data_IF_084315134629
#
_entry.id   IF_084315134629
#
_cell.length_a   1.000
_cell.length_b   1.000
_cell.length_c   1.000
_cell.angle_alpha   90.00
_cell.angle_beta   90.00
_cell.angle_gamma   90.00
#
_symmetry.space_group_name_H-M   'P 1'
#
loop_
_entity.id
_entity.type
_entity.pdbx_description
1 polymer ?
#
# COMPACT_ATOMS: atom_id res chain seq x y z
N UNK A 1 0.28 30.42 17.87
CA UNK A 1 0.54 30.57 16.59
C UNK A 1 1.61 28.56 15.98
N UNK A 2 0.19 28.46 15.28
CA UNK A 2 0.53 26.95 14.85
C UNK A 2 1.95 26.79 14.67
N UNK A 3 2.89 25.79 14.65
CA UNK A 3 3.95 25.51 15.16
C UNK A 3 4.22 24.14 13.83
N UNK A 4 4.86 24.24 12.98
CA UNK A 4 5.19 23.24 11.71
C UNK A 4 7.10 23.33 11.38
N UNK A 5 6.88 21.79 11.52
CA UNK A 5 8.34 21.21 11.73
C UNK A 5 8.55 20.43 10.15
N UNK A 6 9.28 20.42 9.72
CA UNK A 6 9.89 19.61 8.31
C UNK A 6 10.50 18.32 9.00
N UNK A 7 10.28 17.34 9.14
CA UNK A 7 11.17 16.16 9.71
C UNK A 7 10.69 14.78 8.67
N UNK A 8 12.36 14.42 8.12
CA UNK A 8 12.38 12.73 7.21
C UNK A 8 10.90 12.87 5.99
N UNK A 9 11.14 14.05 5.68
CA UNK A 9 9.64 14.36 4.86
C UNK A 9 8.53 14.12 4.61
N UNK A 10 8.31 14.32 6.43
CA UNK A 10 7.20 14.79 6.54
C UNK A 10 6.85 16.22 7.10
N UNK A 11 5.82 16.83 7.25
CA UNK A 11 5.31 17.49 7.96
C UNK A 11 4.28 17.85 9.48
N UNK A 12 5.25 17.93 10.15
CA UNK A 12 4.54 17.71 11.54
C UNK A 12 4.24 19.33 12.10
N UNK A 13 2.76 19.33 12.14
CA UNK A 13 1.97 20.75 12.97
C UNK A 13 1.80 20.19 14.15
N UNK A 14 1.87 21.35 15.22
CA UNK A 14 1.40 21.23 16.83
C UNK A 14 0.31 21.93 16.62
N UNK A 15 -1.12 21.81 16.98
CA UNK A 15 -2.09 22.52 17.41
C UNK A 15 -2.83 21.78 18.70
N UNK A 16 -2.69 21.87 20.10
CA UNK A 16 -2.22 21.63 21.62
C UNK A 16 -4.00 22.35 21.49
N UNK A 17 -4.55 21.81 21.89
CA UNK A 17 -5.86 22.14 22.36
C UNK A 17 -6.26 22.49 23.77
N UNK A 18 -6.45 23.57 24.24
CA UNK A 18 -7.35 24.25 25.81
C UNK A 18 -8.20 22.99 26.05
N UNK A 19 -7.59 22.50 27.71
CA UNK A 19 -8.80 21.25 28.24
C UNK A 19 -9.70 22.34 29.39
N UNK A 20 -10.83 21.91 29.11
CA UNK A 20 -12.06 22.94 29.39
C UNK A 20 -12.39 23.05 31.06
N UNK A 21 -11.68 21.52 31.92
CA UNK A 21 -12.11 21.27 33.13
C UNK A 21 -11.62 21.83 34.08
N UNK A 22 -9.64 22.05 33.30
CA UNK A 22 -8.66 22.61 34.53
C UNK A 22 -7.81 23.38 33.73
N UNK A 23 -7.97 23.74 32.63
CA UNK A 23 -7.31 24.82 32.13
C UNK A 23 -5.95 24.60 31.09
N UNK A 24 -5.68 23.57 31.87
CA UNK A 24 -4.07 22.95 30.80
C UNK A 24 -4.74 22.32 29.29
N UNK A 25 -3.16 22.00 28.25
CA UNK A 25 -3.52 22.15 27.44
C UNK A 25 -2.85 20.71 27.28
N UNK A 26 -4.27 20.23 25.67
CA UNK A 26 -3.57 18.51 25.75
C UNK A 26 -2.64 18.95 24.60
N UNK A 27 -2.02 17.83 24.11
CA UNK A 27 -1.34 17.65 23.19
C UNK A 27 -2.17 16.79 21.81
N UNK A 28 -1.91 17.76 20.92
CA UNK A 28 -2.52 17.38 19.48
C UNK A 28 -1.49 17.71 18.18
N UNK A 29 -1.56 16.67 16.90
CA UNK A 29 -0.70 17.22 16.13
C UNK A 29 -0.98 16.66 14.99
N UNK A 30 -0.46 17.29 13.86
CA UNK A 30 -0.96 16.85 12.35
C UNK A 30 0.18 16.47 11.90
N UNK A 31 0.45 15.00 11.23
CA UNK A 31 1.44 14.42 10.47
C UNK A 31 1.20 14.72 8.84
N UNK A 32 1.63 15.14 8.12
CA UNK A 32 1.17 15.31 6.90
C UNK A 32 2.21 15.11 5.81
N UNK A 33 2.26 13.87 4.69
CA UNK A 33 3.16 13.50 3.99
C UNK A 33 2.57 13.97 2.69
N UNK A 34 2.86 15.32 2.03
CA UNK A 34 2.94 15.13 0.46
C UNK A 34 3.49 13.92 -0.19
N UNK A 35 2.64 13.72 -1.79
CA UNK A 35 3.01 12.79 -2.62
C UNK A 35 2.84 12.71 -4.27
N UNK A 36 3.05 12.82 -5.14
CA UNK A 36 2.30 12.89 -6.49
C UNK A 36 1.03 12.50 -6.77
N UNK A 37 0.05 12.51 -5.50
CA UNK A 37 -1.26 12.21 -5.65
C UNK A 37 -1.55 13.88 -4.27
N UNK A 38 -0.85 13.58 -3.72
CA UNK A 38 -1.73 14.95 -3.06
C UNK A 38 -1.02 14.83 -1.48
N UNK A 39 -2.05 15.84 -1.19
CA UNK A 39 -1.52 15.91 1.04
C UNK A 39 -2.41 14.99 1.62
N UNK A 40 -1.40 14.10 2.09
CA UNK A 40 -2.24 13.20 3.29
C UNK A 40 -1.76 13.56 4.40
N UNK A 41 -2.71 13.84 5.81
CA UNK A 41 -2.71 14.15 7.00
C UNK A 41 -3.52 13.07 7.79
N UNK A 42 -2.70 13.21 8.68
CA UNK A 42 -3.07 12.31 10.12
C UNK A 42 -3.37 13.06 11.34
N UNK A 43 -4.07 12.71 11.94
CA UNK A 43 -4.16 13.47 14.03
C UNK A 43 -3.03 12.29 14.42
N UNK A 44 -2.78 13.02 15.39
CA UNK A 44 -2.57 12.26 16.21
C UNK A 44 -2.47 13.22 17.90
N UNK A 45 -2.98 12.55 18.89
CA UNK A 45 -2.88 12.71 20.05
C UNK A 45 -2.20 12.01 21.41
N UNK A 46 -2.27 12.42 22.49
CA UNK A 46 -1.77 12.06 23.88
C UNK A 46 -2.59 12.15 24.75
N UNK A 47 -2.45 11.36 25.99
CA UNK A 47 -2.93 11.59 27.50
C UNK A 47 -1.96 11.94 28.28
N UNK A 48 -1.62 13.10 27.96
CA UNK A 48 -0.32 13.84 28.23
C UNK A 48 -1.12 15.14 28.37
N UNK A 49 -0.66 15.92 29.32
CA UNK A 49 -1.33 17.69 29.61
C UNK A 49 0.07 18.58 30.16
N UNK A 50 -0.16 19.63 29.29
CA UNK A 50 1.22 20.45 30.26
C UNK A 50 0.41 21.78 30.86
N UNK A 51 1.31 22.60 31.30
CA UNK A 51 0.48 24.09 31.88
C UNK A 51 0.59 24.75 31.07
N UNK A 52 1.06 25.28 29.51
CA UNK A 52 1.30 26.29 28.87
C UNK A 52 1.27 24.88 27.49
N UNK A 53 0.61 26.38 26.50
CA UNK A 53 0.55 25.84 25.32
C UNK A 53 1.89 26.02 24.59
N UNK A 54 2.94 27.09 24.78
CA UNK A 54 4.50 26.83 24.59
C UNK A 54 4.83 25.65 25.05
N UNK A 55 4.58 24.78 25.84
CA UNK A 55 5.08 23.41 26.65
C UNK A 55 4.47 22.15 25.44
N UNK A 56 3.34 22.17 25.03
CA UNK A 56 1.95 21.33 24.71
C UNK A 56 3.08 21.59 23.22
N UNK A 57 3.33 22.71 22.46
CA UNK A 57 3.92 22.84 21.27
C UNK A 57 5.06 21.77 21.42
N UNK A 58 6.05 22.30 21.85
CA UNK A 58 7.42 21.78 22.03
C UNK A 58 7.74 20.12 21.90
N UNK A 59 6.53 19.34 22.95
CA UNK A 59 6.42 18.04 23.41
C UNK A 59 5.45 17.45 21.95
N UNK A 60 4.68 18.15 21.16
CA UNK A 60 4.11 17.79 20.03
C UNK A 60 4.84 17.30 18.79
N UNK A 61 6.23 18.32 18.70
CA UNK A 61 7.14 18.34 18.00
C UNK A 61 7.95 17.22 17.79
N UNK A 62 8.23 16.83 19.40
CA UNK A 62 8.87 15.54 20.17
C UNK A 62 8.35 14.56 19.82
N UNK A 63 6.90 14.80 20.16
CA UNK A 63 5.93 13.22 19.55
C UNK A 63 5.83 12.78 18.25
N UNK A 64 5.37 13.79 17.21
CA UNK A 64 5.32 13.78 16.21
C UNK A 64 7.14 13.02 15.55
N UNK A 65 8.07 13.68 16.01
CA UNK A 65 9.45 13.11 15.73
C UNK A 65 9.43 11.45 15.95
N UNK A 66 8.85 11.35 17.27
CA UNK A 66 9.28 10.05 17.76
C UNK A 66 8.55 8.82 16.79
N UNK A 67 7.25 9.21 16.92
CA UNK A 67 6.59 8.47 15.87
C UNK A 67 6.77 8.23 14.30
N UNK A 68 7.10 9.19 13.77
CA UNK A 68 8.15 9.37 12.48
C UNK A 68 9.39 8.09 12.33
N UNK A 69 10.10 7.86 13.63
CA UNK A 69 10.89 7.18 14.06
C UNK A 69 10.88 5.53 14.22
N UNK A 70 9.08 5.56 14.07
CA UNK A 70 8.95 4.37 15.27
C UNK A 70 8.87 3.81 16.45
N UNK A 71 9.08 5.06 17.20
CA UNK A 71 9.76 4.73 18.81
C UNK A 71 8.48 5.21 19.44
N UNK A 72 7.28 4.95 19.03
CA UNK A 72 6.26 5.04 19.58
C UNK A 72 5.54 3.40 19.49
N UNK A 73 5.04 2.87 21.17
CA UNK A 73 4.96 1.61 20.56
C UNK A 73 3.24 1.71 19.81
N UNK A 74 2.76 0.34 19.08
CA UNK A 74 1.52 0.29 18.63
C UNK A 74 0.98 1.59 18.25
N UNK A 75 1.71 2.35 17.50
CA UNK A 75 1.52 3.88 17.00
C UNK A 75 2.85 4.33 15.33
N UNK A 76 2.48 4.11 14.37
CA UNK A 76 3.16 4.52 13.34
C UNK A 76 2.87 5.46 12.23
N UNK A 77 3.84 6.18 12.08
CA UNK A 77 3.43 7.19 10.42
C UNK A 77 4.03 6.22 9.35
N UNK A 78 4.48 5.05 9.63
CA UNK A 78 5.30 4.37 8.47
C UNK A 78 4.38 4.23 6.71
N UNK A 79 2.85 3.73 7.72
CA UNK A 79 2.07 3.44 6.44
C UNK A 79 1.81 4.90 5.57
N UNK A 80 1.99 5.99 6.16
CA UNK A 80 1.32 7.65 5.12
C UNK A 80 2.63 7.53 4.43
N UNK A 81 3.71 7.39 4.16
CA UNK A 81 5.02 7.49 3.38
C UNK A 81 4.49 6.21 2.26
N UNK A 82 4.08 4.92 3.05
CA UNK A 82 3.83 3.82 2.48
C UNK A 82 2.32 4.20 1.49
N UNK A 83 2.40 5.21 0.69
CA UNK A 83 2.06 4.65 -0.48
C UNK A 83 2.06 3.29 -1.01
N UNK A 84 1.15 2.76 -0.91
CA UNK A 84 0.98 1.36 -0.94
C UNK A 84 2.16 1.04 -1.43
N UNK A 85 3.01 -0.06 -0.40
CA UNK A 85 4.00 -1.04 -1.06
C UNK A 85 3.40 -1.38 -2.44
N UNK A 86 2.62 -1.38 -3.28
CA UNK A 86 2.90 -1.11 -4.39
C UNK A 86 3.61 0.17 -5.17
N UNK A 87 4.94 -0.45 -5.37
CA UNK A 87 5.80 0.72 -6.24
C UNK A 87 5.38 0.51 -7.59
N UNK A 88 4.18 0.09 -7.88
CA UNK A 88 3.51 -0.38 -9.14
C UNK A 88 2.29 0.14 -9.68
N UNK A 89 1.26 0.74 -10.45
CA UNK A 89 0.19 1.16 -10.16
C UNK A 89 -0.54 -0.13 -10.24
N UNK A 90 -1.88 -0.84 -10.22
CA UNK A 90 -2.05 -1.66 -10.85
C UNK A 90 -3.11 -1.34 -11.68
N UNK A 91 -3.08 -2.28 -12.53
CA UNK A 91 -3.63 -1.98 -14.01
C UNK A 91 -4.71 -2.49 -13.80
N UNK A 92 -5.85 -1.94 -14.34
CA UNK A 92 -7.20 -3.10 -14.78
C UNK A 92 -7.27 -3.81 -15.92
N UNK A 93 -7.20 -5.10 -15.95
CA UNK A 93 -6.99 -6.20 -16.54
C UNK A 93 -8.48 -7.27 -16.83
N UNK A 94 -8.84 -8.06 -17.99
CA UNK A 94 -9.40 -9.49 -18.34
C UNK A 94 -8.71 -10.02 -18.98
N UNK A 95 -7.81 -10.77 -18.07
CA UNK A 95 -7.11 -11.37 -19.11
C UNK A 95 -7.15 -13.10 -18.26
N UNK A 96 -7.61 -13.78 -19.51
CA UNK A 96 -7.04 -15.58 -18.86
C UNK A 96 -5.99 -15.67 -18.01
N UNK A 97 -6.44 -16.70 -17.17
CA UNK A 97 -5.06 -17.14 -16.30
C UNK A 97 -5.27 -18.57 -15.95
N UNK A 98 -3.94 -18.89 -16.05
CA UNK A 98 -4.40 -20.69 -15.07
C UNK A 98 -3.67 -20.91 -14.24
N UNK A 99 -3.47 -21.27 -13.29
CA UNK A 99 -2.71 -21.12 -11.97
C UNK A 99 -2.98 -22.74 -11.36
N UNK A 100 -1.89 -23.63 -10.68
CA UNK A 100 -1.49 -24.45 -9.84
C UNK A 100 -0.71 -24.40 -8.91
N UNK A 101 -0.99 -25.26 -8.27
CA UNK A 101 -0.42 -25.82 -6.46
C UNK A 101 0.01 -26.96 -6.95
N UNK A 102 0.80 -27.64 -6.03
CA UNK A 102 1.42 -28.94 -6.00
C UNK A 102 0.92 -29.66 -5.76
N UNK A 103 -0.16 -29.52 -4.97
CA UNK A 103 -1.55 -30.64 -4.12
C UNK A 103 -2.72 -31.04 -5.02
N UNK A 104 -2.46 -30.96 -6.68
CA UNK A 104 -2.97 -31.20 -7.80
C UNK A 104 -4.34 -29.80 -7.40
N UNK A 105 -4.35 -28.89 -7.22
CA UNK A 105 -4.98 -27.56 -7.52
C UNK A 105 -4.67 -27.20 -8.80
N UNK A 106 -5.49 -27.36 -9.82
CA UNK A 106 -5.11 -26.85 -11.03
C UNK A 106 -6.61 -25.96 -11.41
N UNK A 107 -6.49 -24.76 -11.91
CA UNK A 107 -8.10 -23.73 -11.82
C UNK A 107 -7.50 -22.76 -13.16
N UNK A 108 -8.95 -22.03 -13.77
CA UNK A 108 -8.66 -21.21 -14.74
C UNK A 108 -9.52 -20.02 -14.14
N UNK A 109 -9.10 -18.85 -14.38
CA UNK A 109 -9.52 -17.72 -14.08
C UNK A 109 -9.15 -16.61 -15.04
N UNK A 110 -10.12 -15.18 -14.59
CA UNK A 110 -10.22 -13.75 -15.39
C UNK A 110 -9.01 -13.46 -14.02
N UNK A 111 -8.30 -12.53 -14.91
CA UNK A 111 -7.26 -11.65 -13.91
C UNK A 111 -8.08 -9.91 -14.02
N UNK A 112 -8.05 -9.79 -12.87
CA UNK A 112 -9.21 -8.10 -12.52
C UNK A 112 -8.04 -7.24 -12.69
N UNK A 113 -6.98 -7.23 -12.38
CA UNK A 113 -5.87 -6.53 -11.99
C UNK A 113 -4.62 -6.79 -11.67
N UNK A 114 -3.26 -6.67 -12.50
CA UNK A 114 -1.93 -6.54 -12.79
C UNK A 114 -1.17 -5.49 -11.89
N UNK A 115 -0.13 -6.18 -11.22
CA UNK A 115 1.11 -4.90 -11.42
C UNK A 115 2.29 -5.80 -11.67
N UNK A 116 3.77 -5.36 -11.51
CA UNK A 116 4.66 -6.30 -10.98
C UNK A 116 4.62 -7.27 -9.94
N UNK A 117 3.76 -6.35 -9.09
CA UNK A 117 4.06 -7.35 -7.33
C UNK A 117 3.12 -8.35 -7.35
N UNK A 118 2.09 -8.23 -8.30
CA UNK A 118 0.92 -9.01 -8.01
C UNK A 118 -0.27 -8.91 -8.84
N UNK A 119 -1.48 -9.53 -8.51
CA UNK A 119 -2.54 -9.56 -9.20
C UNK A 119 -3.87 -9.85 -8.57
N UNK A 120 -5.00 -9.86 -8.88
CA UNK A 120 -6.09 -9.98 -8.62
C UNK A 120 -7.16 -11.09 -9.69
N UNK A 121 -7.81 -12.36 -9.33
CA UNK A 121 -8.02 -13.19 -9.92
C UNK A 121 -9.74 -13.44 -9.14
N UNK A 122 -10.57 -13.86 -10.29
CA UNK A 122 -11.27 -14.24 -10.37
C UNK A 122 -12.15 -15.77 -10.90
N UNK A 123 -12.08 -16.46 -10.37
CA UNK A 123 -12.18 -18.02 -10.46
C UNK A 123 -13.01 -18.75 -9.71
N UNK A 124 -13.80 -19.64 -10.00
CA UNK A 124 -15.03 -20.85 -9.32
C UNK A 124 -13.98 -21.68 -8.58
N UNK A 125 -13.08 -21.50 -8.87
CA UNK A 125 -12.30 -22.59 -8.05
C UNK A 125 -11.78 -22.10 -6.55
N UNK A 126 -12.04 -22.73 -5.80
CA UNK A 126 -11.68 -22.29 -4.47
C UNK A 126 -10.45 -22.78 -3.73
N UNK A 127 -9.41 -21.28 -3.41
CA UNK A 127 -8.47 -21.05 -2.85
C UNK A 127 -8.17 -20.79 -1.61
N UNK A 128 -7.17 -20.82 -0.61
CA UNK A 128 -7.09 -20.63 0.52
C UNK A 128 -5.99 -19.98 0.70
N UNK A 129 -6.17 -18.63 1.60
CA UNK A 129 -4.74 -17.71 2.04
C UNK A 129 -3.70 -18.42 2.31
N UNK A 130 -2.77 -18.28 2.32
CA UNK A 130 -0.83 -19.14 2.25
C UNK A 130 -0.85 -20.11 1.43
N UNK A 131 -1.71 -20.20 0.38
CA UNK A 131 -1.40 -21.10 -0.70
C UNK A 131 -0.07 -20.62 -1.68
N UNK A 132 0.70 -20.79 -2.33
CA UNK A 132 1.48 -21.03 -3.24
C UNK A 132 1.01 -21.53 -4.62
N UNK A 133 0.87 -20.72 -5.81
CA UNK A 133 0.72 -21.37 -7.09
C UNK A 133 1.78 -20.18 -7.93
N UNK A 134 1.78 -21.67 -9.13
CA UNK A 134 1.94 -21.20 -10.27
C UNK A 134 1.32 -20.65 -11.45
N UNK A 135 1.58 -19.46 -11.92
CA UNK A 135 0.48 -18.50 -12.97
C UNK A 135 1.04 -19.04 -14.13
N UNK A 136 0.12 -19.03 -15.13
CA UNK A 136 0.27 -18.52 -16.47
C UNK A 136 -0.77 -17.70 -17.29
N UNK A 137 -0.24 -16.28 -17.43
CA UNK A 137 -1.00 -15.22 -17.75
C UNK A 137 -0.86 -14.89 -19.80
N UNK A 138 -2.11 -15.39 -20.13
CA UNK A 138 -2.07 -14.78 -21.30
C UNK A 138 -3.10 -13.14 -21.29
N UNK A 139 -1.91 -12.59 -21.74
CA UNK A 139 -1.82 -11.13 -22.02
C UNK A 139 -2.11 -11.28 -23.62
N UNK A 140 -2.92 -10.11 -24.06
CA UNK A 140 -2.77 -9.83 -25.37
C UNK A 140 -1.30 -9.10 -25.91
N UNK A 141 -1.69 -9.38 -27.43
CA UNK A 141 -0.55 -9.56 -28.40
C UNK A 141 1.44 -9.78 -27.63
N UNK A 142 1.02 -10.92 -26.47
CA UNK A 142 2.00 -11.75 -26.19
C UNK A 142 1.59 -13.13 -26.92
N UNK A 143 3.09 -13.36 -27.52
CA UNK A 143 3.04 -14.67 -28.42
C UNK A 143 3.04 -16.17 -27.20
N UNK A 144 3.28 -15.44 -26.01
CA UNK A 144 3.65 -17.09 -25.28
C UNK A 144 3.15 -16.19 -23.80
N UNK A 145 2.87 -17.21 -23.15
CA UNK A 145 1.57 -16.65 -21.56
C UNK A 145 3.16 -16.25 -20.68
N UNK A 146 2.35 -15.29 -20.10
CA UNK A 146 3.84 -14.85 -18.87
C UNK A 146 4.00 -16.05 -17.51
N UNK A 147 4.67 -15.79 -17.27
CA UNK A 147 5.37 -17.68 -16.25
C UNK A 147 5.13 -17.20 -14.88
N UNK A 148 4.86 -16.87 -13.83
CA UNK A 148 5.05 -16.51 -12.19
C UNK A 148 5.22 -18.17 -11.85
N UNK A 149 6.54 -18.58 -11.27
CA UNK A 149 6.85 -19.81 -11.10
C UNK A 149 6.27 -19.92 -9.99
N UNK A 150 6.09 -19.00 -8.63
CA UNK A 150 5.59 -19.02 -7.23
C UNK A 150 4.59 -17.63 -6.89
N UNK A 151 3.36 -17.74 -6.53
CA UNK A 151 2.38 -16.76 -6.00
C UNK A 151 2.12 -17.19 -4.62
N UNK A 152 1.88 -16.42 -3.71
CA UNK A 152 0.86 -16.86 -2.80
C UNK A 152 -0.13 -15.88 -2.38
N UNK A 153 -1.14 -16.64 -1.97
CA UNK A 153 -2.62 -16.21 -1.81
C UNK A 153 -2.77 -15.48 -0.84
N UNK A 154 -2.85 -13.79 -0.84
CA UNK A 154 -2.79 -13.11 0.21
C UNK A 154 -4.17 -13.01 1.04
N UNK A 155 -5.60 -13.04 0.14
CA UNK A 155 -6.78 -12.62 0.62
C UNK A 155 -8.11 -13.54 -0.23
N UNK A 156 -8.66 -13.92 -0.03
CA UNK A 156 -9.95 -14.61 -0.65
C UNK A 156 -11.28 -13.41 0.01
N UNK A 157 -11.64 -13.69 -0.96
CA UNK A 157 -13.43 -13.22 -1.03
C UNK A 157 -14.24 -13.50 -2.03
N UNK A 158 -14.94 -14.06 -1.20
CA UNK A 158 -15.79 -15.03 -2.50
C UNK A 158 -15.34 -16.04 -3.83
N UNK A 159 -15.10 -15.15 -4.95
CA UNK A 159 -14.57 -16.15 -5.95
C UNK A 159 -13.52 -15.64 -6.49
N UNK A 160 -12.84 -14.48 -5.69
CA UNK A 160 -11.88 -13.52 -6.10
C UNK A 160 -10.67 -13.59 -5.00
N UNK A 161 -9.56 -13.73 -5.68
CA UNK A 161 -8.49 -13.70 -4.63
C UNK A 161 -7.03 -12.84 -5.51
N UNK A 162 -6.71 -12.17 -3.89
CA UNK A 162 -5.30 -11.78 -4.62
C UNK A 162 -4.07 -12.09 -4.19
N UNK A 163 -3.07 -11.85 -5.06
CA UNK A 163 -1.63 -13.00 -5.11
C UNK A 163 -0.75 -11.77 -5.18
N UNK A 164 0.43 -12.28 -4.13
CA UNK A 164 1.78 -11.63 -4.27
C UNK A 164 3.14 -12.41 -5.16
N UNK A 165 3.44 -11.93 -6.49
CA UNK A 165 4.32 -12.56 -6.78
C UNK A 165 5.87 -12.37 -5.79
N UNK A 166 6.28 -13.98 -5.66
CA UNK A 166 7.22 -14.06 -4.53
C UNK A 166 8.55 -14.69 -5.74
N UNK A 167 8.15 -15.65 -6.34
CA UNK A 167 8.92 -16.21 -7.60
C UNK A 167 8.86 -16.02 -8.76
N UNK A 168 9.39 -15.02 -9.57
CA UNK A 168 9.25 -15.01 -10.78
C UNK A 168 11.09 -14.76 -11.25
N UNK A 169 11.19 -15.66 -12.92
CA UNK A 169 12.61 -15.31 -13.54
C UNK A 169 12.91 -13.74 -13.97
N UNK A 170 14.02 -13.47 -14.05
CA UNK A 170 14.32 -11.86 -14.50
C UNK A 170 13.87 -11.55 -15.48
N UNK A 171 14.17 -12.80 -16.97
CA UNK A 171 13.44 -12.17 -18.51
C UNK A 171 11.71 -12.50 -18.06
N UNK A 172 11.17 -13.24 -17.48
CA UNK A 172 9.80 -12.73 -17.24
C UNK A 172 9.54 -11.43 -16.58
N UNK A 173 10.08 -11.39 -15.37
CA UNK A 173 9.94 -10.10 -15.01
C UNK A 173 9.95 -9.11 -15.83
N UNK A 174 11.06 -9.02 -16.82
CA UNK A 174 11.13 -7.86 -17.60
C UNK A 174 9.88 -7.67 -18.99
N UNK A 175 9.30 -8.72 -19.23
CA UNK A 175 8.10 -9.09 -20.10
C UNK A 175 7.16 -8.75 -19.42
N UNK A 176 6.93 -9.14 -18.05
CA UNK A 176 5.71 -8.25 -17.05
C UNK A 176 6.20 -6.87 -17.43
N UNK A 177 6.90 -6.35 -17.32
CA UNK A 177 7.23 -4.95 -17.08
C UNK A 177 6.87 -4.26 -18.34
N UNK A 178 7.12 -5.21 -19.31
CA UNK A 178 7.02 -4.59 -20.95
C UNK A 178 5.11 -4.06 -20.90
N UNK A 179 4.57 -5.41 -20.43
CA UNK A 179 3.06 -5.68 -20.94
C UNK A 179 2.24 -4.10 -20.09
N UNK A 180 2.94 -4.42 -18.82
CA UNK A 180 2.55 -3.28 -17.68
C UNK A 180 2.92 -1.54 -18.43
N UNK A 181 3.86 -1.25 -19.06
CA UNK A 181 4.00 -0.27 -19.71
C UNK A 181 3.31 0.04 -21.13
N UNK A 182 3.00 -0.84 -21.61
CA UNK A 182 1.95 -1.07 -23.09
C UNK A 182 0.55 -1.03 -22.69
N UNK A 183 0.18 -1.12 -21.54
CA UNK A 183 -0.99 -1.17 -20.88
C UNK A 183 -0.86 0.31 -20.67
N UNK A 184 -0.18 1.05 -19.93
CA UNK A 184 -0.15 2.58 -19.44
C UNK A 184 -0.04 3.59 -21.24
N UNK A 185 0.31 2.62 -21.64
CA UNK A 185 0.72 4.03 -22.97
C UNK A 185 -0.85 3.67 -23.65
N UNK A 186 -1.29 2.84 -23.85
CA UNK A 186 -2.75 2.15 -24.32
C UNK A 186 -3.88 2.87 -24.02
N UNK A 187 -3.50 3.14 -22.52
CA UNK A 187 -4.35 4.29 -21.70
C UNK A 187 -4.66 5.70 -21.65
N UNK A 188 -3.21 6.20 -22.17
CA UNK A 188 -3.23 7.69 -22.30
C UNK A 188 -3.59 7.89 -24.23
N UNK A 189 -3.71 7.34 -24.77
CA UNK A 189 -4.29 7.39 -26.03
C UNK A 189 -5.48 7.08 -25.98
N UNK A 190 -6.28 6.90 -25.41
CA UNK A 190 -7.89 6.81 -25.18
C UNK A 190 -8.28 7.58 -24.66
N UNK A 191 -7.86 9.03 -24.27
CA UNK A 191 -8.21 10.40 -24.14
C UNK A 191 -9.09 10.97 -25.02
#
# INVERSE_FOLDING_TARGET
>A
MEKTVEYQGYTIESAPHRLVDDGKWGLRIFISVDDHRGVRTREFSADVVYATEHEADIHGIAFGQRLIDGKVEGRSVTDMKTTDRRMTPRLRVQFRTTFSASSKLEGTGIMLDLSTGGCRIESPVTVEPGVSLELRIFAPDVEWPLMVEAASVQWVSGQTFGLAFFRITESEHKRLEQVIDDLMKGESSAG
#
